data_IF_362720180815
#
_entry.id   IF_362720180815
#
_cell.length_a   1.000
_cell.length_b   1.000
_cell.length_c   1.000
_cell.angle_alpha   90.00
_cell.angle_beta   90.00
_cell.angle_gamma   90.00
#
_symmetry.space_group_name_H-M   'P 1'
#
loop_
_entity.id
_entity.type
_entity.pdbx_description
1 polymer ?
#
# COMPACT_ATOMS: atom_id res chain seq x y z
N UNK A 1 -23.64 -8.20 -1.69
CA UNK A 1 -22.19 -8.40 -1.46
C UNK A 1 -21.64 -9.31 -0.08
N UNK A 2 -20.60 -9.91 0.46
CA UNK A 2 -20.27 -10.99 1.91
C UNK A 2 -19.96 -9.80 2.68
N UNK A 3 -20.24 -9.83 3.82
CA UNK A 3 -19.59 -8.71 4.95
C UNK A 3 -18.52 -8.55 5.31
N UNK A 4 -18.43 -7.74 5.06
CA UNK A 4 -16.40 -7.16 5.30
C UNK A 4 -16.64 -7.34 6.95
N UNK A 5 -15.61 -8.46 7.15
CA UNK A 5 -15.21 -8.63 8.65
C UNK A 5 -13.81 -8.30 8.86
N UNK A 6 -13.28 -7.43 9.69
CA UNK A 6 -11.91 -7.07 9.93
C UNK A 6 -11.26 -7.56 11.15
N UNK A 7 -11.09 -8.86 11.14
CA UNK A 7 -10.42 -9.45 12.86
C UNK A 7 -8.89 -8.71 13.21
N UNK A 8 -9.43 -8.14 14.54
CA UNK A 8 -8.06 -7.28 15.15
C UNK A 8 -7.05 -8.01 15.14
N UNK A 9 -7.55 -9.31 15.42
CA UNK A 9 -6.32 -10.61 15.76
C UNK A 9 -5.43 -11.12 14.49
N UNK A 10 -5.80 -11.05 13.34
CA UNK A 10 -5.54 -11.46 12.04
C UNK A 10 -5.54 -10.61 11.20
N UNK A 11 -5.72 -9.61 10.95
CA UNK A 11 -5.54 -8.39 10.18
C UNK A 11 -4.34 -7.55 10.02
N UNK A 12 -3.82 -7.21 9.17
CA UNK A 12 -2.96 -6.70 9.11
C UNK A 12 -3.03 -5.18 8.09
N UNK A 13 -2.57 -4.07 8.35
CA UNK A 13 -2.83 -2.85 7.66
C UNK A 13 -1.38 -2.67 6.64
N UNK A 14 -1.36 -3.26 5.46
CA UNK A 14 -0.33 -2.55 4.80
C UNK A 14 -0.33 -1.34 3.34
N UNK A 15 0.69 -0.41 3.74
CA UNK A 15 0.56 1.23 3.39
C UNK A 15 1.67 1.20 2.52
N UNK A 16 1.09 1.79 0.91
CA UNK A 16 2.14 1.17 -0.16
C UNK A 16 2.83 2.84 -0.52
N UNK A 17 3.74 2.94 -0.11
CA UNK A 17 4.59 4.13 -1.04
C UNK A 17 4.06 5.52 -0.48
N UNK A 18 3.50 5.58 0.33
CA UNK A 18 3.03 7.18 0.89
C UNK A 18 4.19 8.06 1.22
N UNK A 19 5.44 7.90 0.60
CA UNK A 19 6.37 9.04 0.85
C UNK A 19 6.52 10.00 0.21
N UNK A 20 7.55 10.98 0.47
CA UNK A 20 7.44 12.20 0.17
C UNK A 20 7.67 12.67 -1.27
N UNK A 21 8.56 11.38 -1.94
CA UNK A 21 8.76 11.73 -3.02
C UNK A 21 7.99 10.82 -4.73
N UNK A 22 6.78 10.09 -4.08
CA UNK A 22 5.25 9.66 -4.80
C UNK A 22 4.19 10.19 -4.20
N UNK A 23 3.98 10.39 -2.58
CA UNK A 23 2.75 11.48 -2.46
C UNK A 23 2.76 12.91 -2.99
N UNK A 24 3.96 13.45 -3.32
CA UNK A 24 3.82 14.64 -3.89
C UNK A 24 3.59 14.65 -5.28
N UNK A 25 3.03 13.73 -6.08
CA UNK A 25 2.63 14.01 -7.70
C UNK A 25 0.78 13.98 -7.84
N UNK A 26 0.55 14.25 -8.63
CA UNK A 26 -0.90 14.62 -8.97
C UNK A 26 -1.07 12.87 -9.09
N UNK A 27 -2.44 12.41 -8.77
CA UNK A 27 -2.80 11.49 -9.16
C UNK A 27 -4.25 11.55 -9.34
N UNK A 28 -5.05 10.06 -10.36
CA UNK A 28 -6.36 9.91 -10.24
C UNK A 28 -7.05 8.57 -9.52
N UNK A 29 -8.08 8.50 -9.48
CA UNK A 29 -9.43 9.18 -9.51
C UNK A 29 -9.21 10.10 -8.11
N UNK A 30 -8.78 9.54 -6.89
CA UNK A 30 -8.19 10.40 -5.84
C UNK A 30 -7.73 10.96 -5.57
N UNK A 31 -7.84 12.37 -5.32
CA UNK A 31 -6.54 13.31 -5.31
C UNK A 31 -5.46 12.83 -4.34
N UNK A 32 -3.75 13.21 -4.24
CA UNK A 32 -2.98 12.69 -3.07
C UNK A 32 -3.68 12.99 -1.57
N UNK A 33 -4.29 14.45 -1.13
CA UNK A 33 -4.56 15.08 0.01
C UNK A 33 -5.91 14.02 0.08
N UNK A 34 -6.79 13.34 -0.79
CA UNK A 34 -7.92 12.13 -0.05
C UNK A 34 -7.10 11.44 0.27
N UNK A 35 -6.30 10.30 -0.78
CA UNK A 35 -5.48 9.21 -0.80
C UNK A 35 -4.97 9.52 1.08
N UNK A 36 -3.80 10.26 1.11
CA UNK A 36 -3.60 10.51 2.35
C UNK A 36 -4.18 10.94 3.62
N UNK A 37 -5.46 11.22 3.27
CA UNK A 37 -6.32 11.77 4.49
C UNK A 37 -6.95 10.20 4.95
N UNK A 38 -7.57 9.49 3.92
CA UNK A 38 -8.23 8.65 4.65
C UNK A 38 -7.24 7.28 4.87
N UNK A 39 -5.83 6.99 4.41
CA UNK A 39 -4.68 6.07 4.61
C UNK A 39 -4.51 6.53 6.31
N UNK A 40 -4.42 7.63 6.68
CA UNK A 40 -3.57 8.34 7.93
C UNK A 40 -5.22 7.67 8.85
N UNK A 41 -6.43 7.79 8.08
CA UNK A 41 -7.25 7.07 9.29
C UNK A 41 -7.42 5.64 9.50
N UNK A 42 -7.28 4.79 8.53
CA UNK A 42 -7.07 3.81 8.67
C UNK A 42 -5.84 3.72 9.39
N UNK A 43 -4.34 3.72 9.49
CA UNK A 43 -3.47 4.06 10.19
C UNK A 43 -3.70 3.92 11.77
N UNK A 44 -4.24 5.17 11.64
CA UNK A 44 -4.72 6.08 13.36
C UNK A 44 -5.44 4.80 14.27
N UNK A 45 -6.75 4.36 13.28
CA UNK A 45 -7.60 3.28 13.54
C UNK A 45 -7.15 1.58 13.87
N UNK A 46 -6.03 1.21 13.02
CA UNK A 46 -5.09 -0.10 13.17
C UNK A 46 -4.64 0.56 14.62
N UNK A 47 -3.84 1.22 14.75
CA UNK A 47 -3.06 1.75 15.84
C UNK A 47 -3.79 1.60 17.48
N UNK A 48 -4.69 2.11 17.41
CA UNK A 48 -5.52 2.63 18.33
C UNK A 48 -6.04 1.22 18.90
N UNK A 49 -6.40 0.29 17.51
CA UNK A 49 -6.85 -1.19 18.09
C UNK A 49 -5.62 -2.14 18.17
N UNK A 50 -4.20 -1.79 18.71
CA UNK A 50 -3.48 -2.48 18.44
C UNK A 50 -3.00 -3.86 17.64
N UNK A 51 -3.57 -3.67 16.09
CA UNK A 51 -3.40 -3.67 15.00
C UNK A 51 -1.88 -3.61 14.42
N UNK A 52 -1.22 -4.88 13.40
CA UNK A 52 -0.36 -4.64 13.22
C UNK A 52 -0.46 -3.07 12.14
N UNK A 53 0.20 -2.24 11.95
CA UNK A 53 0.91 -1.48 10.52
C UNK A 53 1.78 -1.69 9.88
N UNK A 54 1.90 -2.15 8.67
CA UNK A 54 3.43 -2.08 7.60
C UNK A 54 3.20 -0.95 6.61
N UNK A 55 4.20 0.11 7.20
CA UNK A 55 4.67 0.92 6.28
C UNK A 55 5.33 0.77 5.72
N UNK A 56 5.52 0.27 4.09
CA UNK A 56 6.06 0.22 2.64
C UNK A 56 6.57 1.10 2.03
N UNK A 57 7.82 1.74 1.69
CA UNK A 57 8.42 3.02 1.16
C UNK A 57 9.79 2.15 0.14
N UNK A 58 10.06 2.60 -0.70
CA UNK A 58 10.14 2.59 -2.04
C UNK A 58 11.89 3.35 -1.31
N UNK A 59 13.21 2.43 -1.20
CA UNK A 59 14.70 2.78 -1.22
C UNK A 59 15.35 2.44 -2.25
N UNK A 60 16.00 3.30 -2.57
CA UNK A 60 16.56 2.92 -4.28
C UNK A 60 18.13 3.73 -3.80
N UNK A 61 18.85 3.30 -4.02
CA UNK A 61 20.28 3.55 -4.30
C UNK A 61 20.61 3.63 -6.33
N UNK A 62 21.58 4.03 -6.77
CA UNK A 62 21.99 3.87 -8.29
C UNK A 62 22.31 2.57 -8.43
N UNK A 63 23.41 1.95 -7.51
CA UNK A 63 23.52 0.53 -7.69
C UNK A 63 21.85 -0.23 -7.40
N UNK A 64 21.04 -0.05 -6.60
CA UNK A 64 20.10 -1.38 -5.90
C UNK A 64 18.51 -0.92 -7.46
N UNK A 65 18.78 0.18 -7.91
CA UNK A 65 17.76 0.61 -9.23
C UNK A 65 17.52 -0.68 -10.35
N UNK A 66 16.70 -0.88 -10.50
CA UNK A 66 16.28 -1.96 -11.26
C UNK A 66 16.55 -1.27 -12.82
N UNK A 67 17.64 -1.78 -13.86
CA UNK A 67 17.62 -1.10 -14.70
C UNK A 67 17.12 -2.37 -16.41
N UNK A 68 16.00 -2.42 -16.28
CA UNK A 68 15.52 -3.27 -17.62
C UNK A 68 15.36 -2.38 -18.72
N UNK A 69 15.31 -2.95 -19.90
CA UNK A 69 14.89 -1.97 -21.02
C UNK A 69 13.55 -2.12 -21.14
N UNK A 70 12.59 -1.29 -21.05
CA UNK A 70 11.43 -1.53 -21.25
C UNK A 70 10.87 0.06 -22.60
N UNK A 71 9.71 0.04 -22.74
CA UNK A 71 9.27 1.00 -24.03
C UNK A 71 9.12 2.25 -23.64
N UNK A 72 8.88 2.59 -22.21
CA UNK A 72 8.35 3.61 -21.68
C UNK A 72 9.36 3.77 -20.47
N UNK A 73 10.02 4.75 -20.11
CA UNK A 73 11.35 4.46 -19.13
C UNK A 73 10.91 5.93 -18.60
N UNK A 74 10.84 5.28 -16.83
CA UNK A 74 10.17 6.35 -16.33
C UNK A 74 11.22 7.45 -15.45
N UNK A 75 11.56 8.13 -16.72
CA UNK A 75 12.56 9.34 -16.73
C UNK A 75 12.33 10.42 -15.56
N UNK A 76 12.84 10.63 -14.22
CA UNK A 76 12.91 11.25 -13.47
C UNK A 76 13.97 12.82 -14.25
N UNK A 77 13.31 13.65 -14.14
CA UNK A 77 14.27 14.49 -14.05
C UNK A 77 15.29 15.08 -13.08
N UNK A 78 16.43 15.28 -12.96
CA UNK A 78 17.01 15.20 -11.76
C UNK A 78 17.35 14.21 -10.76
N UNK A 79 18.27 14.40 -10.03
CA UNK A 79 19.16 13.54 -8.47
C UNK A 79 17.57 13.62 -7.99
N UNK A 80 17.75 12.04 -7.14
CA UNK A 80 16.77 11.98 -6.11
C UNK A 80 16.87 12.58 -5.04
N UNK A 81 16.09 13.61 -4.04
CA UNK A 81 16.09 14.53 -3.39
C UNK A 81 16.81 13.35 -2.04
N UNK A 82 17.38 13.88 -1.00
CA UNK A 82 17.71 12.61 0.65
C UNK A 82 16.75 12.47 1.11
N UNK A 83 15.16 13.42 0.65
CA UNK A 83 14.68 13.06 2.05
C UNK A 83 13.21 12.44 0.94
N UNK A 84 13.39 12.10 -0.27
CA UNK A 84 12.51 11.45 -0.90
C UNK A 84 11.67 10.29 -0.99
N UNK A 85 12.78 9.19 -0.06
CA UNK A 85 12.55 7.75 0.50
C UNK A 85 11.62 8.28 1.92
N UNK A 86 11.82 9.12 2.79
CA UNK A 86 10.90 9.87 4.01
C UNK A 86 9.46 9.47 3.70
N UNK A 87 8.82 8.82 4.77
CA UNK A 87 7.31 8.63 4.86
C UNK A 87 6.89 10.10 5.11
N UNK A 88 5.62 10.64 4.75
CA UNK A 88 4.45 11.52 4.87
C UNK A 88 4.77 11.88 6.22
N UNK A 89 4.63 13.24 7.02
CA UNK A 89 3.70 13.49 8.31
C UNK A 89 2.99 12.95 8.57
N UNK A 90 1.43 12.96 8.35
CA UNK A 90 0.52 12.27 8.32
C UNK A 90 0.27 10.59 8.51
N UNK A 91 1.59 9.91 8.52
CA UNK A 91 1.99 8.71 8.72
C UNK A 91 2.98 8.41 9.21
N UNK A 92 3.75 9.11 9.98
CA UNK A 92 5.31 9.44 10.26
C UNK A 92 5.48 8.09 10.83
N UNK A 93 6.26 6.88 10.44
CA UNK A 93 6.40 5.26 11.60
C UNK A 93 6.70 6.15 13.48
N UNK A 94 5.35 4.86 13.97
CA UNK A 94 5.88 5.09 15.67
C UNK A 94 6.66 3.56 15.74
N UNK A 95 7.03 3.36 17.04
CA UNK A 95 7.45 2.32 17.44
C UNK A 95 7.16 0.81 17.32
N UNK A 96 5.35 0.88 17.19
CA UNK A 96 4.61 -0.18 16.95
C UNK A 96 4.87 -0.74 15.57
N UNK A 97 4.91 0.25 14.18
CA UNK A 97 5.33 -0.04 13.38
C UNK A 97 6.11 -0.51 12.40
N UNK A 98 5.79 -1.52 11.84
CA UNK A 98 6.43 -2.70 10.91
C UNK A 98 7.14 -1.59 9.52
N UNK A 99 8.12 -1.54 9.19
CA UNK A 99 8.56 -0.69 8.03
C UNK A 99 9.59 -1.35 7.54
N UNK A 100 9.16 -1.66 6.17
CA UNK A 100 9.44 -2.89 5.12
C UNK A 100 10.43 -1.12 3.98
N UNK A 101 11.37 -1.76 3.94
CA UNK A 101 11.85 -0.93 3.07
C UNK A 101 12.20 -2.39 1.52
N UNK A 102 11.66 -1.80 0.49
CA UNK A 102 11.49 -2.47 -0.82
C UNK A 102 12.10 -1.82 -1.80
N UNK A 103 12.52 -2.15 -3.13
CA UNK A 103 13.69 -2.21 -3.95
C UNK A 103 12.71 -2.04 -5.77
N UNK A 104 11.86 -2.02 -6.06
CA UNK A 104 11.00 -3.16 -6.62
C UNK A 104 9.16 -2.17 -6.33
N UNK A 105 8.60 -2.98 -7.31
CA UNK A 105 6.97 -2.59 -7.26
C UNK A 105 6.29 -3.07 -5.91
N UNK A 106 6.42 -4.50 -5.86
CA UNK A 106 5.53 -5.48 -5.01
C UNK A 106 6.66 -5.47 -3.37
N UNK A 107 5.70 -5.39 -2.65
CA UNK A 107 6.55 -4.90 -1.31
C UNK A 107 6.33 -6.77 -0.39
N UNK A 108 6.36 -7.63 -1.07
CA UNK A 108 6.79 -8.96 -0.77
C UNK A 108 8.07 -9.58 -1.30
N UNK A 109 8.56 -9.76 -2.54
CA UNK A 109 9.74 -9.83 -3.28
C UNK A 109 10.62 -8.89 -2.13
N UNK A 110 11.87 -9.78 -1.65
CA UNK A 110 13.18 -9.40 -1.39
C UNK A 110 12.89 -8.42 -0.16
N UNK A 111 11.89 -8.65 0.67
CA UNK A 111 11.81 -7.90 2.09
C UNK A 111 11.44 -9.18 2.72
N UNK A 112 11.37 -8.27 4.09
CA UNK A 112 10.79 -9.56 5.37
C UNK A 112 9.55 -9.00 5.26
N UNK A 113 8.65 -8.49 4.43
CA UNK A 113 7.04 -8.53 5.15
C UNK A 113 6.32 -9.75 4.79
N UNK A 114 6.39 -10.77 4.40
CA UNK A 114 5.42 -12.56 4.12
C UNK A 114 6.02 -12.58 6.20
N UNK A 115 7.36 -12.46 6.38
CA UNK A 115 7.44 -13.18 7.63
C UNK A 115 7.30 -12.37 8.98
N UNK A 116 7.07 -11.28 8.56
CA UNK A 116 6.86 -9.97 9.94
C UNK A 116 4.99 -10.63 9.41
N UNK A 117 4.77 -10.81 8.79
CA UNK A 117 2.97 -11.14 8.66
C UNK A 117 2.22 -12.33 9.20
N UNK A 118 3.44 -13.52 8.77
CA UNK A 118 3.04 -14.37 9.34
C UNK A 118 3.41 -15.18 10.49
N UNK A 119 4.56 -14.59 11.23
CA UNK A 119 5.04 -14.38 12.80
C UNK A 119 4.32 -13.65 13.39
N UNK A 120 3.28 -13.13 13.15
CA UNK A 120 1.99 -12.14 13.96
C UNK A 120 0.40 -12.96 14.03
N UNK A 121 0.60 -13.97 13.05
CA UNK A 121 -0.50 -14.92 12.93
C UNK A 121 -1.73 -13.46 12.29
N UNK A 122 -1.11 -13.21 11.02
CA UNK A 122 -1.72 -12.32 9.99
C UNK A 122 -2.43 -13.27 8.95
N UNK A 123 -3.45 -13.44 8.50
CA UNK A 123 -3.99 -14.33 7.50
C UNK A 123 -4.85 -13.17 6.10
N UNK A 124 -4.99 -11.86 6.88
CA UNK A 124 -5.67 -10.95 6.22
C UNK A 124 -4.95 -9.75 6.45
N UNK A 125 -4.70 -8.85 4.78
CA UNK A 125 -4.43 -7.85 5.05
C UNK A 125 -5.16 -6.52 4.08
N UNK A 126 -5.28 -5.28 4.73
CA UNK A 126 -5.75 -4.53 4.09
C UNK A 126 -4.67 -3.77 3.09
N UNK A 127 -5.07 -3.10 1.64
CA UNK A 127 -3.56 -2.64 1.34
C UNK A 127 -4.33 -1.09 0.74
N UNK A 128 -3.75 -0.04 0.85
CA UNK A 128 -3.94 1.25 0.53
C UNK A 128 -2.60 1.72 -0.01
N UNK A 129 -2.58 2.70 -0.58
CA UNK A 129 -1.18 3.75 -1.43
C UNK A 129 -1.44 4.47 -2.15
N UNK A 130 -0.04 4.77 -2.82
CA UNK A 130 0.07 5.07 -4.49
C UNK A 130 1.78 3.87 -5.19
N UNK A 131 1.15 3.85 -6.24
CA UNK A 131 -0.09 4.11 -7.37
C UNK A 131 -0.58 2.27 -7.63
N UNK A 132 -2.20 2.68 -7.77
CA UNK A 132 -2.92 0.97 -7.74
C UNK A 132 -2.41 0.05 -8.54
N UNK A 133 -1.70 0.47 -9.53
CA UNK A 133 -1.64 -0.54 -10.68
C UNK A 133 -0.42 -0.64 -11.17
N UNK A 134 0.54 -0.41 -9.37
CA UNK A 134 2.35 -0.35 -9.55
C UNK A 134 2.44 -1.29 -8.41
N UNK A 135 2.58 -0.02 -7.31
CA UNK A 135 3.16 -1.14 -5.99
C UNK A 135 1.79 -2.09 -5.38
N UNK A 136 0.79 -1.26 -5.73
CA UNK A 136 -0.30 -1.56 -4.74
C UNK A 136 -0.78 -2.94 -5.69
N UNK A 137 -1.03 -3.11 -6.48
CA UNK A 137 -1.39 -4.95 -7.32
C UNK A 137 -0.56 -5.35 -7.55
N UNK A 138 0.95 -5.47 -7.54
CA UNK A 138 2.21 -5.71 -7.39
C UNK A 138 2.09 -6.72 -6.30
N UNK A 139 1.69 -6.17 -4.86
CA UNK A 139 1.81 -6.37 -3.38
C UNK A 139 0.56 -7.61 -3.38
N UNK A 140 -0.40 -7.00 -3.95
CA UNK A 140 -1.79 -7.76 -4.26
C UNK A 140 -1.58 -9.37 -4.78
N UNK A 141 -1.26 -8.99 -5.91
CA UNK A 141 -0.60 -10.43 -6.56
C UNK A 141 0.00 -11.00 -5.99
N UNK A 142 0.98 -11.04 -5.04
CA UNK A 142 2.10 -11.77 -4.19
C UNK A 142 1.11 -12.19 -3.01
N UNK A 143 0.64 -10.98 -2.50
CA UNK A 143 -0.45 -11.70 -1.25
C UNK A 143 -1.41 -12.80 -1.33
N UNK A 144 -2.02 -12.81 -2.61
CA UNK A 144 -3.08 -13.81 -3.64
C UNK A 144 -2.24 -14.80 -3.40
N UNK A 145 -0.66 -15.12 -4.00
CA UNK A 145 -0.06 -16.59 -4.36
C UNK A 145 0.24 -17.10 -3.18
N UNK A 146 0.35 -16.56 -1.73
CA UNK A 146 0.64 -16.67 -1.02
C UNK A 146 -0.21 -16.93 -0.04
N UNK A 147 -1.76 -16.87 -0.29
CA UNK A 147 -3.10 -17.17 0.57
C UNK A 147 -3.61 -16.45 1.46
N UNK A 148 -3.03 -14.71 1.66
CA UNK A 148 -3.57 -13.83 2.06
C UNK A 148 -4.93 -13.56 1.70
N UNK A 149 -5.79 -13.35 2.45
CA UNK A 149 -7.44 -12.57 2.34
C UNK A 149 -7.45 -11.42 2.41
N UNK A 150 -8.07 -10.26 1.45
CA UNK A 150 -7.47 -9.37 0.87
C UNK A 150 -8.41 -8.14 0.84
N UNK A 151 -8.29 -7.00 1.79
CA UNK A 151 -9.44 -5.73 1.32
C UNK A 151 -8.74 -4.68 0.96
N UNK A 152 -9.39 -4.10 -0.15
CA UNK A 152 -8.52 -2.39 -0.96
C UNK A 152 -9.65 -1.46 -0.17
N UNK A 153 -8.97 -0.52 0.20
CA UNK A 153 -9.42 0.27 0.89
C UNK A 153 -9.09 1.42 -0.88
N UNK A 154 -10.36 1.48 -1.61
CA UNK A 154 -10.30 1.96 -2.95
C UNK A 154 -10.24 3.41 -2.82
N UNK A 155 -10.85 4.26 -1.88
CA UNK A 155 -11.01 5.39 -1.79
C UNK A 155 -9.39 6.22 -0.77
N UNK A 156 -8.68 5.03 -0.24
CA UNK A 156 -7.40 5.73 0.10
C UNK A 156 -6.24 5.01 -0.92
N UNK A 157 -6.45 4.99 -2.09
CA UNK A 157 -5.34 4.20 -3.07
C UNK A 157 -5.90 4.99 -3.93
N UNK A 158 -4.94 5.33 -5.22
CA UNK A 158 -4.86 6.18 -6.99
C UNK A 158 -3.59 5.66 -7.72
N UNK A 159 -4.10 6.63 -8.48
CA UNK A 159 -2.61 5.91 -9.83
C UNK A 159 -2.53 7.05 -10.90
N UNK A 160 -2.01 7.29 -11.50
CA UNK A 160 -1.01 8.05 -12.70
C UNK A 160 -2.69 8.97 -13.57
N UNK A 161 -3.43 7.73 -14.01
CA UNK A 161 -4.67 7.87 -14.31
C UNK A 161 -5.80 7.14 -13.99
N UNK A 162 -7.29 7.91 -13.91
CA UNK A 162 -8.50 7.12 -13.37
C UNK A 162 -8.72 5.91 -14.24
N UNK A 163 -8.18 5.36 -15.76
CA UNK A 163 -8.13 4.71 -16.10
C UNK A 163 -7.34 3.35 -15.85
N UNK A 164 -5.66 3.71 -15.51
CA UNK A 164 -5.36 2.96 -14.33
C UNK A 164 -6.04 2.06 -13.23
N UNK A 165 -6.36 3.16 -12.63
CA UNK A 165 -6.63 3.17 -10.57
C UNK A 165 -7.97 2.03 -11.04
N UNK A 166 -8.92 2.25 -12.16
CA UNK A 166 -9.89 1.95 -12.69
C UNK A 166 -10.15 0.45 -13.14
N UNK A 167 -9.14 -0.05 -13.63
CA UNK A 167 -8.58 -1.25 -14.43
C UNK A 167 -7.89 -1.99 -13.16
N UNK A 168 -7.50 -2.08 -12.71
CA UNK A 168 -6.95 -2.61 -11.29
C UNK A 168 -7.58 -2.85 -10.43
N UNK A 169 -8.73 -1.49 -10.31
CA UNK A 169 -9.91 -2.08 -8.94
C UNK A 169 -10.68 -3.18 -9.95
N UNK A 170 -11.40 -3.31 -11.02
CA UNK A 170 -12.58 -3.13 -11.37
C UNK A 170 -12.07 -4.57 -12.08
N UNK A 171 -10.86 -5.03 -12.71
CA UNK A 171 -10.87 -6.09 -13.08
C UNK A 171 -9.83 -7.01 -12.25
N UNK A 172 -8.92 -6.67 -11.43
CA UNK A 172 -7.72 -7.67 -10.64
C UNK A 172 -8.27 -7.81 -9.44
N UNK A 173 -8.74 -6.84 -8.84
CA UNK A 173 -8.82 -6.49 -7.39
C UNK A 173 -10.03 -7.30 -6.93
N UNK A 174 -10.83 -7.03 -7.35
CA UNK A 174 -12.71 -7.52 -7.20
C UNK A 174 -12.27 -9.66 -6.93
N UNK A 175 -11.48 -10.02 -7.87
CA UNK A 175 -10.99 -11.41 -7.54
C UNK A 175 -10.16 -11.69 -7.16
N UNK A 176 -9.06 -10.69 -6.30
CA UNK A 176 -8.21 -11.28 -5.20
C UNK A 176 -8.85 -10.96 -3.88
N UNK A 177 -9.70 -10.37 -3.53
CA UNK A 177 -10.59 -9.74 -2.03
C UNK A 177 -11.50 -9.02 -2.63
N UNK A 178 -11.80 -8.05 -1.62
CA UNK A 178 -12.79 -7.36 -1.47
C UNK A 178 -12.58 -5.77 -1.39
N UNK A 179 -13.23 -4.85 -2.53
CA UNK A 179 -13.00 -3.64 -2.67
C UNK A 179 -13.89 -3.29 -1.45
N UNK A 180 -13.64 -2.07 -0.73
CA UNK A 180 -14.42 -1.24 0.33
C UNK A 180 -13.72 0.28 0.00
N UNK A 181 -14.48 1.23 0.38
CA UNK A 181 -14.09 2.34 1.05
C UNK A 181 -13.69 2.65 2.54
N UNK A 182 -12.59 3.45 2.85
CA UNK A 182 -12.14 3.64 4.31
C UNK A 182 -12.96 3.93 5.62
N UNK A 183 -14.38 4.30 5.36
CA UNK A 183 -15.29 4.07 6.03
C UNK A 183 -15.98 2.56 6.30
N UNK A 184 -16.33 1.61 4.87
CA UNK A 184 -16.75 0.85 5.30
C UNK A 184 -15.88 -0.40 6.22
N UNK A 185 -14.28 0.00 6.12
CA UNK A 185 -13.42 -0.77 6.79
C UNK A 185 -13.56 -0.59 8.03
N UNK A 186 -13.46 0.68 8.28
CA UNK A 186 -13.50 1.34 9.61
C UNK A 186 -14.35 0.90 10.77
N UNK A 187 -15.58 0.81 10.02
CA UNK A 187 -17.02 0.42 10.44
C UNK A 187 -17.26 -1.11 10.79
N UNK A 188 -16.23 -1.92 9.94
CA UNK A 188 -15.80 -3.45 10.24
C UNK A 188 -14.44 -3.71 11.17
N UNK A 189 -14.25 -3.10 11.60
CA UNK A 189 -13.20 -3.09 12.46
C UNK A 189 -13.44 -3.99 13.86
N UNK A 190 -13.40 -5.02 14.32
CA UNK A 190 -14.13 -5.74 15.49
C UNK A 190 -13.02 -6.53 16.58
#
# INVERSE_FOLDING_TARGET
>A
MPETKISRKTTALVVIDLQKGIAARPTQPHSPAVVIKNAARLVQAFRKNSMPVCLVHVVLTPETMLKVKSDETLSRAGPIPPDWSDFIPEIAPVATDIVIGKKQWGAFYGTDLELQLRRRGMDTIVLCGIATDYGVESTARFAYEYGFEQVFAEDAMASHTAEQHNAAVNFVFKRMGQVRSTDEILAAIR
#
